data_IF_068023376697
#
_entry.id   IF_068023376697
#
_cell.length_a   1.000
_cell.length_b   1.000
_cell.length_c   1.000
_cell.angle_alpha   90.00
_cell.angle_beta   90.00
_cell.angle_gamma   90.00
#
_symmetry.space_group_name_H-M   'P 1'
#
loop_
_entity.id
_entity.type
_entity.pdbx_description
1 polymer ?
#
# COMPACT_ATOMS: atom_id res chain seq x y z
N UNK A 1 -13.55 -7.99 -21.75
CA UNK A 1 -11.92 -7.51 -21.49
C UNK A 1 -11.64 -6.32 -21.46
N UNK A 2 -11.75 -5.44 -22.16
CA UNK A 2 -11.74 -3.83 -22.50
C UNK A 2 -12.31 -2.90 -20.65
N UNK A 3 -13.23 -4.05 -20.27
CA UNK A 3 -14.02 -2.76 -19.12
C UNK A 3 -12.99 -2.93 -17.90
N UNK A 4 -12.93 -3.77 -17.26
CA UNK A 4 -12.05 -4.32 -16.62
C UNK A 4 -10.58 -3.82 -16.41
N UNK A 5 -9.92 -3.88 -17.10
CA UNK A 5 -8.51 -3.30 -17.14
C UNK A 5 -8.71 -1.80 -17.21
N UNK A 6 -9.97 -0.62 -17.81
CA UNK A 6 -10.63 0.13 -17.11
C UNK A 6 -10.56 0.10 -15.53
N UNK A 7 -11.62 -0.50 -15.00
CA UNK A 7 -11.47 -0.63 -13.82
C UNK A 7 -10.26 -0.22 -12.48
N UNK A 8 -9.49 -1.30 -12.58
CA UNK A 8 -8.46 -1.02 -11.83
C UNK A 8 -7.50 0.06 -12.38
N UNK A 9 -7.45 0.59 -13.48
CA UNK A 9 -6.83 1.87 -13.88
C UNK A 9 -7.98 2.93 -13.31
N UNK A 10 -8.63 3.47 -13.43
CA UNK A 10 -9.59 4.14 -12.51
C UNK A 10 -9.66 4.33 -11.14
N UNK A 11 -9.72 2.72 -10.76
CA UNK A 11 -9.93 2.56 -9.26
C UNK A 11 -8.63 3.51 -8.60
N UNK A 12 -7.46 3.19 -9.08
CA UNK A 12 -6.10 3.43 -9.07
C UNK A 12 -5.91 5.16 -8.74
N UNK A 13 -6.78 5.64 -9.82
CA UNK A 13 -6.49 6.96 -10.27
C UNK A 13 -7.17 7.85 -9.07
N UNK A 14 -8.34 7.13 -8.75
CA UNK A 14 -9.31 7.81 -7.61
C UNK A 14 -8.56 7.71 -6.31
N UNK A 15 -7.81 6.54 -5.87
CA UNK A 15 -7.44 6.56 -4.58
C UNK A 15 -6.19 7.50 -5.30
N UNK A 16 -5.37 7.38 -5.64
CA UNK A 16 -4.77 8.76 -5.78
C UNK A 16 -5.09 10.42 -5.78
N UNK A 17 -6.33 10.52 -6.53
CA UNK A 17 -6.74 11.75 -6.41
C UNK A 17 -6.96 11.69 -4.79
N UNK A 18 -8.08 11.01 -3.86
CA UNK A 18 -7.69 11.02 -2.51
C UNK A 18 -6.67 11.19 -2.03
N UNK A 19 -5.70 10.35 -2.21
CA UNK A 19 -4.31 10.48 -1.09
C UNK A 19 -4.08 12.32 -1.09
N UNK A 20 -3.99 12.35 -2.63
CA UNK A 20 -3.62 13.68 -2.51
C UNK A 20 -4.39 15.03 -2.74
N UNK A 21 -5.53 14.67 -2.79
CA UNK A 21 -6.20 16.17 -1.93
C UNK A 21 -6.23 15.84 -0.22
N UNK A 22 -6.00 14.68 -0.04
CA UNK A 22 -6.12 14.44 1.51
C UNK A 22 -4.97 15.20 1.98
N UNK A 23 -3.91 15.16 1.71
CA UNK A 23 -2.30 15.28 2.10
C UNK A 23 -2.25 17.00 1.98
N UNK A 24 -3.07 17.21 0.54
CA UNK A 24 -3.40 18.65 0.29
C UNK A 24 -3.87 19.46 1.36
N UNK A 25 -5.14 18.84 2.08
CA UNK A 25 -5.95 19.64 2.83
C UNK A 25 -5.13 19.50 4.42
N UNK A 26 -4.47 18.34 4.81
CA UNK A 26 -3.98 18.25 5.72
C UNK A 26 -2.18 19.73 5.94
N UNK A 27 -2.45 19.28 4.81
CA UNK A 27 -0.66 20.43 4.54
C UNK A 27 -1.31 22.04 4.89
N UNK A 28 -2.60 22.33 4.44
CA UNK A 28 -3.17 23.54 4.45
C UNK A 28 -3.10 23.72 6.10
N UNK A 29 -3.98 22.84 6.60
CA UNK A 29 -4.34 22.97 8.38
C UNK A 29 -2.99 22.84 9.14
N UNK A 30 -2.06 22.07 8.77
CA UNK A 30 -0.57 22.61 9.39
C UNK A 30 -0.11 23.97 9.23
N UNK A 31 -0.35 24.47 8.08
CA UNK A 31 0.38 25.86 8.15
C UNK A 31 -0.53 26.74 8.59
N UNK A 32 -1.53 26.97 8.99
CA UNK A 32 -2.59 27.53 9.70
C UNK A 32 -3.00 27.69 11.20
N UNK A 33 -1.40 26.51 11.88
CA UNK A 33 -1.78 26.57 13.36
C UNK A 33 -2.69 26.00 14.48
N UNK A 34 -3.54 25.54 13.43
CA UNK A 34 -4.72 25.07 14.96
C UNK A 34 -4.58 23.38 14.36
N UNK A 35 -4.69 23.28 15.83
CA UNK A 35 -4.74 21.68 16.23
C UNK A 35 -5.85 21.22 15.95
N UNK A 36 -5.71 19.85 14.94
CA UNK A 36 -6.90 19.72 14.42
C UNK A 36 -6.89 18.61 15.06
N UNK A 37 -8.35 18.04 15.76
CA UNK A 37 -8.62 16.98 16.13
C UNK A 37 -9.15 16.08 15.20
N UNK A 38 -9.05 14.57 15.64
CA UNK A 38 -9.03 13.63 14.84
C UNK A 38 -10.21 13.28 14.35
N UNK A 39 -11.64 14.82 14.66
CA UNK A 39 -12.91 14.45 14.45
C UNK A 39 -12.69 15.33 12.91
N UNK A 40 -11.94 16.68 12.94
CA UNK A 40 -11.76 17.62 11.62
C UNK A 40 -11.69 16.87 10.66
N UNK A 41 -10.33 16.03 10.63
CA UNK A 41 -9.55 15.07 9.42
C UNK A 41 -10.58 14.25 8.99
N UNK A 42 -11.08 13.20 9.96
CA UNK A 42 -12.60 12.94 9.46
C UNK A 42 -13.59 13.47 8.60
N UNK A 43 -13.93 14.04 8.79
CA UNK A 43 -15.18 15.45 8.28
C UNK A 43 -14.56 15.73 6.64
N UNK A 44 -12.92 15.95 6.54
CA UNK A 44 -12.66 16.64 5.75
C UNK A 44 -12.81 14.94 4.34
N UNK A 45 -12.16 14.10 5.30
CA UNK A 45 -11.99 12.93 4.40
C UNK A 45 -13.43 12.42 4.07
N UNK A 46 -14.66 12.53 4.57
CA UNK A 46 -16.24 12.60 4.12
C UNK A 46 -16.48 13.42 3.17
N UNK A 47 -15.76 14.69 3.43
CA UNK A 47 -15.97 15.60 2.37
C UNK A 47 -15.79 15.43 0.72
N UNK A 48 -14.54 14.81 1.00
CA UNK A 48 -13.99 14.14 -0.31
C UNK A 48 -14.32 13.26 -0.80
N UNK A 49 -15.09 12.38 -0.27
CA UNK A 49 -16.05 11.22 -0.95
C UNK A 49 -17.14 11.37 -1.18
N UNK A 50 -17.94 12.65 -1.05
CA UNK A 50 -19.11 12.84 -0.87
C UNK A 50 -19.07 13.70 -2.31
N UNK A 51 -17.97 14.04 -2.71
CA UNK A 51 -17.59 14.94 -4.27
C UNK A 51 -17.53 14.09 -5.35
N UNK A 52 -17.35 14.24 -6.48
CA UNK A 52 -16.66 13.88 -7.65
C UNK A 52 -15.37 13.53 -7.53
N UNK A 53 -14.92 12.18 -7.28
CA UNK A 53 -15.27 11.18 -8.45
C UNK A 53 -16.37 9.99 -7.47
N UNK A 54 -15.99 10.04 -6.38
CA UNK A 54 -16.53 9.70 -5.28
C UNK A 54 -18.36 9.32 -5.34
N UNK A 55 -19.14 10.06 -6.07
CA UNK A 55 -20.53 10.26 -5.59
C UNK A 55 -20.91 8.79 -6.04
N UNK A 56 -20.53 7.73 -7.33
CA UNK A 56 -21.24 7.03 -7.29
C UNK A 56 -20.56 6.03 -6.39
N UNK A 57 -21.64 4.51 -6.00
CA UNK A 57 -21.70 3.35 -5.06
C UNK A 57 -20.42 2.76 -5.74
N UNK A 58 -20.42 2.55 -6.91
CA UNK A 58 -19.62 1.76 -7.70
C UNK A 58 -17.84 2.25 -7.39
N UNK A 59 -17.82 3.47 -7.85
CA UNK A 59 -16.54 3.90 -7.45
C UNK A 59 -16.10 4.13 -6.49
N UNK A 60 -16.57 4.11 -5.21
CA UNK A 60 -16.30 3.94 -4.07
C UNK A 60 -15.58 2.66 -3.10
N UNK A 61 -17.15 1.55 -4.09
CA UNK A 61 -16.29 0.17 -3.64
C UNK A 61 -15.20 -0.27 -4.17
N UNK A 62 -15.27 0.26 -5.87
CA UNK A 62 -13.82 -0.05 -6.50
C UNK A 62 -12.62 0.29 -5.92
N UNK A 63 -12.83 1.89 -5.37
CA UNK A 63 -11.52 1.98 -4.62
C UNK A 63 -11.48 1.62 -3.25
N UNK A 64 -12.30 0.92 -2.61
CA UNK A 64 -12.46 0.81 -1.55
C UNK A 64 -11.34 -0.48 -1.42
N UNK A 65 -11.96 -1.53 -2.04
CA UNK A 65 -11.51 -2.47 -2.66
C UNK A 65 -9.77 -2.77 -3.47
N UNK A 66 -9.49 -2.03 -4.16
CA UNK A 66 -8.40 -1.77 -4.62
C UNK A 66 -7.45 -1.32 -3.73
N UNK A 67 -7.85 -0.43 -2.15
CA UNK A 67 -7.10 -0.26 -1.24
C UNK A 67 -6.88 -1.48 -0.23
N UNK A 68 -7.82 -2.10 -0.32
CA UNK A 68 -7.31 -3.48 0.13
C UNK A 68 -6.53 -4.53 -0.22
N UNK A 69 -6.97 -4.40 -2.02
CA UNK A 69 -5.98 -5.16 -2.36
C UNK A 69 -4.38 -4.76 -2.20
N UNK A 70 -4.29 -3.71 -2.55
CA UNK A 70 -3.14 -2.84 -2.17
C UNK A 70 -2.34 -3.26 -0.45
N UNK A 71 -2.98 -3.23 0.02
CA UNK A 71 -2.55 -3.14 1.60
C UNK A 71 -1.99 -4.75 1.40
N UNK A 72 -2.56 -5.57 1.48
CA UNK A 72 -2.83 -6.79 1.35
C UNK A 72 -1.32 -7.37 0.35
N UNK A 73 -1.43 -6.79 -0.82
CA UNK A 73 -0.06 -7.54 -1.43
C UNK A 73 1.28 -6.80 -0.67
N UNK A 74 1.24 -5.30 -0.64
CA UNK A 74 2.23 -4.95 0.03
C UNK A 74 2.62 -5.68 1.20
N UNK A 75 1.52 -6.10 2.47
CA UNK A 75 1.98 -6.93 3.27
C UNK A 75 2.32 -8.35 2.80
N UNK A 76 1.75 -9.14 2.15
CA UNK A 76 2.36 -10.37 1.16
C UNK A 76 3.74 -9.99 1.24
N UNK A 77 4.52 -9.48 0.22
CA UNK A 77 5.29 -8.80 -0.61
C UNK A 77 6.63 -8.51 0.43
N UNK A 78 6.23 -8.67 2.06
CA UNK A 78 6.68 -7.78 3.10
C UNK A 78 7.53 -9.12 3.69
N UNK A 79 9.20 -8.92 4.00
CA UNK A 79 9.72 -10.21 4.25
C UNK A 79 9.17 -10.36 5.65
N UNK A 80 8.91 -11.72 6.20
CA UNK A 80 8.78 -11.97 7.47
C UNK A 80 9.59 -11.88 8.65
N UNK A 81 10.88 -11.14 8.53
CA UNK A 81 11.40 -10.63 9.64
C UNK A 81 10.93 -9.40 9.87
N UNK A 82 9.52 -8.57 9.17
CA UNK A 82 8.93 -7.29 9.91
C UNK A 82 8.05 -7.72 10.57
N UNK A 83 8.04 -7.15 11.90
CA UNK A 83 6.86 -7.36 12.51
C UNK A 83 5.40 -7.02 11.89
N UNK A 84 4.49 -8.16 11.90
CA UNK A 84 3.23 -7.30 11.41
C UNK A 84 2.40 -5.93 11.96
N UNK A 85 2.67 -5.65 13.46
CA UNK A 85 2.47 -4.68 14.26
C UNK A 85 2.60 -3.35 13.15
N UNK A 86 4.53 -3.05 13.19
CA UNK A 86 4.91 -2.53 11.96
C UNK A 86 4.62 -2.15 10.80
N UNK A 87 3.63 -3.35 10.17
CA UNK A 87 3.73 -3.02 8.93
C UNK A 87 2.33 -2.16 8.32
N UNK A 88 1.54 -2.01 9.10
CA UNK A 88 0.18 -1.00 9.28
C UNK A 88 0.79 0.26 9.58
N UNK A 89 1.44 0.88 10.69
CA UNK A 89 2.32 2.23 10.78
C UNK A 89 3.02 2.32 9.37
N UNK A 90 3.46 2.00 8.64
CA UNK A 90 4.78 2.15 7.72
C UNK A 90 3.61 2.05 6.34
N UNK A 91 2.94 1.06 6.15
CA UNK A 91 1.81 1.68 4.97
C UNK A 91 1.03 2.90 5.47
N UNK A 92 1.26 3.01 6.08
CA UNK A 92 0.11 4.81 6.87
C UNK A 92 1.25 5.78 6.17
N UNK A 93 2.16 5.44 6.48
CA UNK A 93 3.46 6.57 6.19
C UNK A 93 3.15 6.93 5.26
N UNK A 94 3.71 5.63 3.95
CA UNK A 94 4.05 5.82 2.80
C UNK A 94 2.25 6.34 1.73
N UNK A 95 1.52 6.25 2.02
CA UNK A 95 0.13 6.59 1.73
C UNK A 95 0.32 7.75 1.92
N UNK A 96 0.68 8.22 3.38
CA UNK A 96 -0.07 10.08 3.70
C UNK A 96 1.37 10.60 3.73
N UNK A 97 2.49 9.94 3.58
CA UNK A 97 3.53 11.12 3.23
C UNK A 97 3.89 10.93 1.61
N UNK A 98 3.72 9.98 0.56
CA UNK A 98 4.73 10.51 -0.70
C UNK A 98 3.21 9.17 -1.13
N UNK A 99 2.07 8.94 -1.18
CA UNK A 99 0.78 8.83 -1.45
C UNK A 99 0.98 7.12 -2.16
N UNK A 100 1.02 7.02 -3.64
CA UNK A 100 0.73 5.71 -4.00
C UNK A 100 2.45 5.29 -4.98
N UNK A 101 3.10 6.83 -5.37
CA UNK A 101 4.68 6.87 -6.42
C UNK A 101 5.41 5.87 -5.43
N UNK A 102 5.94 5.87 -4.10
CA UNK A 102 6.16 5.05 -3.08
C UNK A 102 6.13 3.62 -3.38
N UNK A 103 5.24 2.63 -3.34
CA UNK A 103 4.08 1.94 -2.94
C UNK A 103 4.13 1.71 -4.87
N UNK A 104 4.43 2.15 -5.52
CA UNK A 104 4.94 1.51 -6.64
C UNK A 104 6.10 1.26 -7.37
N UNK A 105 7.17 2.04 -6.90
CA UNK A 105 8.68 2.15 -6.40
C UNK A 105 8.58 0.53 -5.91
N UNK A 106 8.14 -0.03 -4.58
CA UNK A 106 8.01 -0.75 -4.18
C UNK A 106 7.97 -1.90 -4.94
N UNK A 107 6.25 -2.01 -5.60
CA UNK A 107 6.22 -2.99 -6.52
C UNK A 107 7.31 -3.57 -8.06
N UNK A 108 7.71 -2.11 -7.79
CA UNK A 108 8.79 -2.75 -9.45
C UNK A 108 9.88 -3.06 -8.92
N UNK A 109 10.63 -2.58 -7.68
CA UNK A 109 11.67 -3.04 -6.90
C UNK A 109 10.85 -4.72 -6.76
N UNK A 110 9.96 -5.51 -6.19
CA UNK A 110 9.83 -6.78 -6.29
C UNK A 110 9.66 -7.65 -7.86
N UNK A 111 8.85 -6.60 -8.78
CA UNK A 111 9.04 -7.67 -10.01
C UNK A 111 10.81 -8.07 -10.82
N UNK A 112 11.32 -6.72 -10.50
CA UNK A 112 12.54 -6.66 -10.63
C UNK A 112 13.55 -7.74 -10.07
N UNK A 113 12.86 -8.35 -8.73
CA UNK A 113 13.90 -9.59 -8.02
C UNK A 113 13.36 -10.74 -8.66
N UNK A 114 11.91 -10.89 -9.07
CA UNK A 114 11.71 -11.98 -9.43
C UNK A 114 12.06 -12.19 -11.00
N UNK A 115 11.83 -11.50 -11.91
CA UNK A 115 12.85 -11.10 -13.09
C UNK A 115 14.25 -11.74 -12.87
N UNK A 116 14.63 -11.30 -12.42
CA UNK A 116 16.28 -11.88 -12.05
C UNK A 116 16.34 -13.26 -11.96
N UNK A 117 15.80 -13.59 -10.73
CA UNK A 117 15.60 -14.88 -10.09
C UNK A 117 15.18 -16.30 -11.82
N UNK A 118 14.31 -15.67 -12.06
CA UNK A 118 13.98 -16.65 -13.58
C UNK A 118 15.28 -16.63 -14.44
N UNK A 119 15.58 -15.64 -14.59
CA UNK A 119 17.23 -15.65 -15.59
C UNK A 119 18.18 -16.42 -14.93
N UNK A 120 18.00 -16.53 -14.09
CA UNK A 120 19.17 -17.30 -13.26
C UNK A 120 18.86 -18.80 -13.08
N UNK A 121 17.22 -19.16 -12.88
CA UNK A 121 16.36 -20.40 -12.94
C UNK A 121 16.99 -20.71 -14.60
N UNK A 122 17.12 -20.11 -15.84
CA UNK A 122 16.59 -20.24 -16.94
C UNK A 122 18.35 -20.35 -16.78
N UNK A 123 19.71 -19.81 -16.78
CA UNK A 123 21.14 -20.37 -17.23
C UNK A 123 21.42 -21.34 -16.38
N UNK A 124 20.99 -21.89 -15.47
CA UNK A 124 21.19 -22.87 -14.37
C UNK A 124 20.58 -24.22 -15.32
N UNK A 125 19.54 -24.13 -15.85
CA UNK A 125 19.14 -25.22 -17.08
C UNK A 125 19.48 -25.39 -18.01
N UNK A 126 19.85 -24.22 -18.82
CA UNK A 126 21.20 -24.53 -19.94
C UNK A 126 22.59 -25.21 -19.83
N UNK A 127 23.20 -24.72 -18.75
CA UNK A 127 24.51 -25.25 -18.10
C UNK A 127 24.41 -26.60 -17.99
N UNK A 128 23.00 -27.41 -17.65
CA UNK A 128 22.60 -28.75 -16.83
C UNK A 128 23.02 -29.49 -18.12
N UNK A 129 23.24 -29.05 -19.15
CA UNK A 129 23.07 -30.42 -20.72
C UNK A 129 24.72 -30.42 -21.51
N UNK A 130 25.93 -29.69 -20.82
CA UNK A 130 27.00 -29.72 -20.92
C UNK A 130 27.89 -30.66 -20.19
N UNK A 131 27.45 -31.93 -20.16
CA UNK A 131 28.89 -32.66 -19.62
C UNK A 131 30.38 -32.24 -19.96
N UNK A 132 31.05 -31.74 -18.83
CA UNK A 132 32.19 -32.89 -18.59
C UNK A 132 32.25 -33.19 -17.03
N UNK A 133 33.37 -33.97 -16.54
CA UNK A 133 33.27 -34.42 -14.58
C UNK A 133 35.22 -33.58 -14.86
N UNK A 134 34.74 -33.08 -13.22
CA UNK A 134 35.71 -32.98 -12.46
C UNK A 134 35.29 -32.54 -11.05
N UNK A 135 35.32 -32.89 -9.90
CA UNK A 135 35.34 -32.96 -8.67
C UNK A 135 36.28 -31.63 -8.37
N UNK A 136 35.34 -30.78 -7.31
CA UNK A 136 36.02 -30.47 -6.10
C UNK A 136 35.19 -29.17 -5.38
N UNK A 137 34.84 -29.60 -4.11
CA UNK A 137 34.45 -28.31 -3.09
C UNK A 137 33.31 -27.19 -2.97
N UNK A 138 32.86 -27.31 -2.00
CA UNK A 138 31.52 -26.21 -1.83
C UNK A 138 31.38 -25.21 -2.18
N UNK A 139 30.66 -25.35 -3.28
CA UNK A 139 29.17 -24.57 -3.23
C UNK A 139 28.70 -23.57 -2.34
N UNK A 140 29.43 -22.44 -1.24
CA UNK A 140 28.96 -21.76 -0.47
C UNK A 140 28.10 -20.85 -1.61
N UNK A 141 27.15 -20.87 -2.30
CA UNK A 141 26.90 -19.94 -3.35
C UNK A 141 25.33 -19.96 -2.25
N UNK A 142 25.63 -19.48 -1.06
CA UNK A 142 24.49 -18.45 -0.29
C UNK A 142 24.63 -17.31 -0.95
N UNK A 143 23.74 -16.87 -1.83
CA UNK A 143 22.92 -15.69 -2.31
C UNK A 143 22.94 -14.65 -1.43
N UNK A 144 24.21 -14.34 -1.54
CA UNK A 144 24.96 -13.24 -1.16
C UNK A 144 23.89 -11.66 -1.50
N UNK A 145 23.06 -12.29 -2.81
CA UNK A 145 22.22 -11.40 -3.47
C UNK A 145 21.34 -10.17 -2.73
N UNK A 146 21.40 -9.38 -1.75
CA UNK A 146 20.54 -8.33 -1.37
C UNK A 146 19.79 -8.05 -2.96
N UNK A 147 18.63 -8.31 -2.22
CA UNK A 147 17.47 -8.28 -3.71
C UNK A 147 16.92 -6.15 -3.49
N UNK A 148 16.54 -6.13 -4.69
CA UNK A 148 16.06 -4.78 -4.81
C UNK A 148 14.91 -4.71 -3.83
N UNK A 149 14.05 -5.36 -3.67
CA UNK A 149 12.94 -5.57 -2.88
C UNK A 149 13.40 -5.23 -1.07
N UNK A 150 14.75 -6.07 -0.44
CA UNK A 150 15.02 -6.02 0.09
C UNK A 150 15.75 -4.39 0.71
N UNK A 151 16.36 -4.05 -0.29
CA UNK A 151 16.61 -2.74 -0.48
C UNK A 151 15.71 -1.50 -0.12
N UNK A 152 14.73 -1.48 -0.61
CA UNK A 152 13.55 -0.36 -0.51
C UNK A 152 13.02 -1.15 1.25
N UNK A 153 12.92 -1.98 1.52
CA UNK A 153 12.25 -2.02 2.79
C UNK A 153 13.28 -1.22 3.72
N UNK A 154 14.53 -1.42 3.42
CA UNK A 154 15.63 -0.85 4.58
C UNK A 154 15.56 0.74 4.59
N UNK A 155 15.97 1.29 2.94
CA UNK A 155 15.81 2.57 3.41
C UNK A 155 14.52 3.02 3.89
N UNK A 156 13.11 2.41 3.36
CA UNK A 156 12.53 3.28 3.90
C UNK A 156 11.85 2.52 5.42
N UNK A 157 12.56 1.88 6.10
CA UNK A 157 12.49 1.77 7.98
C UNK A 157 13.40 2.98 8.15
N UNK A 158 14.87 3.53 7.70
CA UNK A 158 15.28 4.52 8.06
C UNK A 158 14.94 6.02 7.54
N UNK A 159 14.05 6.11 6.72
CA UNK A 159 12.69 7.40 6.43
C UNK A 159 11.94 7.25 7.55
N UNK A 160 11.43 5.94 8.24
CA UNK A 160 10.34 5.85 9.29
C UNK A 160 11.04 6.22 10.83
N UNK A 161 12.17 5.66 10.78
CA UNK A 161 12.93 6.17 12.01
C UNK A 161 13.35 7.94 11.52
N UNK A 162 13.62 8.45 10.76
CA UNK A 162 13.87 9.74 10.56
C UNK A 162 12.29 10.65 10.62
N UNK A 163 11.21 9.93 10.52
CA UNK A 163 10.17 11.11 10.40
C UNK A 163 9.60 10.59 12.10
N UNK A 164 9.66 9.59 12.43
CA UNK A 164 9.39 9.84 14.20
C UNK A 164 10.38 10.81 14.59
N UNK A 165 12.04 10.80 14.59
CA UNK A 165 12.80 11.54 15.30
C UNK A 165 12.58 13.05 14.93
N UNK A 166 12.17 13.53 13.96
CA UNK A 166 11.29 14.77 13.22
C UNK A 166 10.05 15.33 14.17
N UNK A 167 9.07 14.29 14.52
CA UNK A 167 8.20 14.65 15.63
C UNK A 167 8.12 14.60 16.87
N UNK A 168 9.91 13.83 17.60
CA UNK A 168 9.98 14.00 19.15
C UNK A 168 10.84 15.47 19.01
N UNK A 169 11.36 16.06 17.80
CA UNK A 169 12.07 17.19 18.35
C UNK A 169 11.86 18.73 18.16
N UNK A 170 10.25 18.18 17.22
CA UNK A 170 9.31 19.99 17.71
C UNK A 170 8.62 19.61 18.35
N UNK A 171 8.57 18.69 19.63
CA UNK A 171 8.04 18.91 21.11
C UNK A 171 8.61 19.96 21.69
N UNK A 172 9.62 20.11 21.71
CA UNK A 172 10.64 20.65 22.97
C UNK A 172 10.42 22.52 23.00
N UNK A 173 9.18 22.79 22.57
CA UNK A 173 8.40 24.34 22.95
C UNK A 173 6.90 23.96 23.32
N UNK A 174 6.52 23.84 24.56
CA UNK A 174 6.06 23.92 25.27
C UNK A 174 3.97 23.74 24.78
N UNK A 175 3.31 23.08 24.79
CA UNK A 175 2.31 22.46 25.24
C UNK A 175 1.60 21.35 25.71
N UNK A 176 1.12 21.37 26.72
CA UNK A 176 0.64 19.78 27.12
C UNK A 176 -0.50 18.71 25.90
N UNK A 177 -0.02 18.80 24.49
CA UNK A 177 -0.17 18.28 23.51
C UNK A 177 0.03 17.04 23.57
N UNK A 178 -0.86 15.62 23.52
CA UNK A 178 -0.32 14.39 23.84
C UNK A 178 0.25 14.23 21.87
N UNK A 179 1.42 13.35 22.13
CA UNK A 179 2.52 13.28 20.77
C UNK A 179 1.49 12.54 19.79
N UNK A 180 1.22 13.52 18.65
CA UNK A 180 0.46 13.35 17.63
C UNK A 180 1.10 11.80 16.98
N UNK A 181 0.27 10.94 17.74
CA UNK A 181 0.88 9.57 16.71
C UNK A 181 0.61 10.00 15.21
N UNK A 182 1.48 9.38 14.13
CA UNK A 182 1.12 9.05 12.73
C UNK A 182 -0.50 8.43 12.76
N UNK A 183 -1.17 8.88 12.00
CA UNK A 183 -2.63 8.17 11.41
C UNK A 183 -2.49 6.72 11.47
N UNK A 184 -3.39 5.90 11.78
CA UNK A 184 -3.28 4.12 11.82
C UNK A 184 -4.25 4.32 10.25
N UNK A 185 -3.24 3.30 10.00
CA UNK A 185 -3.65 2.53 8.52
C UNK A 185 -4.85 2.91 8.83
N UNK A 186 -6.05 2.97 9.51
CA UNK A 186 -7.67 2.87 9.27
C UNK A 186 -8.02 4.04 8.87
N UNK A 187 -7.16 5.15 9.81
CA UNK A 187 -7.42 6.25 9.89
C UNK A 187 -7.16 7.09 8.31
N UNK A 188 -6.38 6.43 7.62
CA UNK A 188 -5.94 7.08 6.20
C UNK A 188 -7.32 6.78 4.94
N UNK A 189 -7.92 6.14 5.38
CA UNK A 189 -9.09 5.72 4.02
C UNK A 189 -9.95 4.58 4.46
N UNK A 190 -10.25 3.91 5.15
CA UNK A 190 -11.32 3.13 5.28
C UNK A 190 -12.08 3.43 6.77
N UNK A 191 -11.49 3.75 7.56
CA UNK A 191 -12.68 4.50 8.52
C UNK A 191 -13.51 5.40 8.10
N UNK A 192 -13.57 6.75 6.91
CA UNK A 192 -14.11 7.52 6.28
C UNK A 192 -14.62 6.38 5.46
N UNK A 193 -14.04 6.05 4.37
CA UNK A 193 -14.57 4.63 3.65
C UNK A 193 -16.25 4.09 3.87
N UNK A 194 -15.66 3.30 5.41
CA UNK A 194 -17.05 2.55 5.37
C UNK A 194 -18.10 3.72 6.16
N UNK A 195 -17.48 4.38 6.63
CA UNK A 195 -19.05 5.54 7.27
C UNK A 195 -19.05 6.23 5.80
N UNK A 196 -19.01 6.44 4.79
CA UNK A 196 -19.57 6.83 3.51
C UNK A 196 -20.34 5.64 2.82
N UNK A 197 -19.77 4.14 3.14
CA UNK A 197 -20.65 3.10 2.77
C UNK A 197 -21.75 2.84 3.71
N UNK A 198 -21.59 3.18 4.51
CA UNK A 198 -22.93 3.28 5.97
C UNK A 198 -23.60 4.38 5.21
N UNK A 199 -23.13 5.53 4.83
CA UNK A 199 -24.51 6.33 5.11
C UNK A 199 -25.41 6.01 3.67
N UNK A 200 -24.27 5.14 2.84
CA UNK A 200 -25.46 4.70 1.57
C UNK A 200 -25.82 3.54 1.65
N UNK A 201 -25.75 2.96 2.81
CA UNK A 201 -26.63 2.12 2.75
C UNK A 201 -25.75 0.22 2.10
N UNK A 202 -24.79 0.45 2.03
CA UNK A 202 -24.01 -0.38 1.09
C UNK A 202 -22.62 -1.51 1.83
N UNK A 203 -22.87 -1.02 2.87
CA UNK A 203 -21.37 -2.42 3.74
C UNK A 203 -21.65 -3.49 3.29
N UNK A 204 -22.96 -4.60 3.37
CA UNK A 204 -22.54 -5.58 2.68
C UNK A 204 -22.74 -5.53 1.45
N UNK A 205 -22.35 -5.64 0.11
CA UNK A 205 -22.09 -5.34 -1.23
C UNK A 205 -21.53 -6.99 -1.59
N UNK A 206 -22.39 -7.35 -2.71
CA UNK A 206 -21.61 -7.94 -4.15
C UNK A 206 -20.37 -7.70 -4.55
N UNK A 207 -19.33 -8.84 -4.06
CA UNK A 207 -18.14 -9.36 -4.24
C UNK A 207 -17.95 -8.61 -5.53
N UNK A 208 -16.67 -7.82 -6.48
CA UNK A 208 -16.51 -7.66 -7.34
C UNK A 208 -15.96 -8.71 -8.09
N UNK A 209 -16.26 -8.71 -9.62
CA UNK A 209 -15.45 -9.82 -10.15
C UNK A 209 -14.40 -10.04 -10.10
N UNK A 210 -13.84 -11.94 -10.38
CA UNK A 210 -12.82 -12.01 -9.87
C UNK A 210 -11.50 -11.49 -10.97
N UNK A 211 -10.72 -11.02 -10.94
CA UNK A 211 -9.66 -10.23 -11.50
C UNK A 211 -8.43 -11.60 -12.34
N UNK A 212 -8.81 -11.37 -13.01
CA UNK A 212 -7.33 -12.45 -13.92
C UNK A 212 -6.23 -12.05 -14.57
N UNK A 213 -5.02 -12.59 -13.65
CA UNK A 213 -3.91 -11.97 -13.66
C UNK A 213 -3.49 -13.18 -14.78
N UNK A 214 -2.13 -12.73 -15.08
CA UNK A 214 -1.67 -13.24 -16.10
C UNK A 214 -1.61 -15.47 -15.83
N UNK A 215 -1.98 -15.84 -16.63
CA UNK A 215 -1.98 -17.29 -17.08
C UNK A 215 -3.50 -17.74 -16.12
N UNK A 216 -4.08 -17.25 -15.89
CA UNK A 216 -6.23 -17.67 -15.97
C UNK A 216 -6.01 -17.61 -14.62
N UNK A 217 -5.07 -17.27 -13.36
CA UNK A 217 -5.03 -16.90 -12.09
C UNK A 217 -5.74 -15.81 -12.01
N UNK A 218 -7.36 -15.85 -10.90
CA UNK A 218 -7.79 -15.16 -10.36
C UNK A 218 -7.33 -14.76 -8.87
N UNK A 219 -7.65 -13.58 -8.84
CA UNK A 219 -7.76 -12.78 -7.35
C UNK A 219 -9.20 -12.28 -7.29
N UNK A 220 -9.77 -12.34 -5.95
CA UNK A 220 -10.27 -11.56 -5.28
C UNK A 220 -10.31 -11.03 -4.22
N UNK A 221 -10.54 -9.84 -4.11
CA UNK A 221 -10.31 -8.73 -3.72
C UNK A 221 -11.31 -9.35 -1.67
N UNK A 222 -10.41 -9.97 -1.00
CA UNK A 222 -11.00 -10.40 0.43
C UNK A 222 -11.67 -8.98 1.07
N UNK A 223 -12.44 -8.91 0.63
CA UNK A 223 -12.83 -7.88 1.52
C UNK A 223 -13.71 -8.01 2.86
N UNK A 224 -13.81 -8.21 3.58
CA UNK A 224 -14.81 -8.75 4.95
C UNK A 224 -16.24 -8.54 4.86
N UNK A 225 -16.70 -7.43 3.54
CA UNK A 225 -18.04 -7.06 3.75
C UNK A 225 -18.55 -7.14 2.70
N UNK A 226 -17.91 -8.12 1.39
CA UNK A 226 -18.21 -8.81 0.43
C UNK A 226 -18.97 -9.93 0.62
N UNK A 227 -20.15 -10.38 -0.12
CA UNK A 227 -20.81 -11.33 0.27
C UNK A 227 -20.44 -12.16 -0.94
N UNK A 228 -20.29 -13.48 -0.91
CA UNK A 228 -20.56 -14.60 -1.81
C UNK A 228 -21.26 -15.35 -2.82
N UNK A 229 -22.50 -14.46 -2.88
CA UNK A 229 -23.91 -15.04 -3.63
C UNK A 229 -23.56 -16.27 -4.60
#
# INVERSE_FOLDING_TARGET
MPAFTKLLTFSRAYLAFFLETYADARDAARETGKPHHLLHLLEEQLSILQRPPFTTTEVLLSTHHCMHLLCSSVRHMMNPEFTPSSTGSWLSLLLTSSTLERILDFFIAAADDQSAEAKHAHARNIQSHTHTRTHHTHANNVSSTWTKRRQFLLRMRKDWDEYLASMDSDQTVADEQEPVAPPGLRQVWFEAAEKEMYRRGVITHRCEDPVYILHGSCIRLHCEFCDDQ
#
